data_IF_500701604245
#
_entry.id   IF_500701604245
#
_cell.length_a   1.000
_cell.length_b   1.000
_cell.length_c   1.000
_cell.angle_alpha   90.00
_cell.angle_beta   90.00
_cell.angle_gamma   90.00
#
_symmetry.space_group_name_H-M   'P 1'
#
loop_
_entity.id
_entity.type
_entity.pdbx_description
1 polymer ?
#
# COMPACT_ATOMS: atom_id res chain seq x y z
N UNK A 1 17.99 27.30 26.67
CA UNK A 1 17.20 28.12 25.46
C UNK A 1 17.49 28.96 24.31
N UNK A 2 17.83 29.65 25.15
CA UNK A 2 18.18 31.37 24.18
C UNK A 2 19.61 31.11 23.15
N UNK A 3 20.62 29.85 23.67
CA UNK A 3 21.65 29.60 23.32
C UNK A 3 21.16 28.79 22.23
N UNK A 4 20.47 27.79 22.48
CA UNK A 4 20.01 26.52 21.13
C UNK A 4 19.37 27.28 20.33
N UNK A 5 18.46 28.41 20.32
CA UNK A 5 17.93 29.49 19.29
C UNK A 5 18.48 29.87 18.40
N UNK A 6 19.90 30.48 19.02
CA UNK A 6 20.87 30.67 18.32
C UNK A 6 21.52 30.22 17.26
N UNK A 7 22.03 29.56 17.86
CA UNK A 7 22.76 28.00 16.82
C UNK A 7 21.93 27.62 15.87
N UNK A 8 20.49 27.56 15.63
CA UNK A 8 19.78 26.94 14.84
C UNK A 8 19.71 27.98 14.14
N UNK A 9 19.46 29.32 14.35
CA UNK A 9 19.32 30.47 13.18
C UNK A 9 20.86 30.53 12.57
N UNK A 10 22.02 30.76 13.46
CA UNK A 10 23.11 29.84 12.61
C UNK A 10 23.25 28.86 12.08
N UNK A 11 22.71 27.64 11.85
CA UNK A 11 22.66 26.67 10.70
C UNK A 11 21.61 26.70 9.74
N UNK A 12 20.71 27.37 9.94
CA UNK A 12 19.55 27.64 8.90
C UNK A 12 20.48 28.57 7.78
N UNK A 13 21.36 29.49 8.51
CA UNK A 13 22.13 30.70 7.38
C UNK A 13 23.03 29.83 7.02
N UNK A 14 23.75 28.57 6.97
CA UNK A 14 24.34 27.90 6.46
C UNK A 14 23.75 26.79 5.63
N UNK A 15 22.80 26.84 5.24
CA UNK A 15 21.78 25.77 4.31
C UNK A 15 22.24 26.17 3.26
N UNK A 16 22.23 25.54 2.39
CA UNK A 16 22.24 25.84 0.72
C UNK A 16 20.93 25.10 0.27
N UNK A 17 20.07 25.65 -0.69
CA UNK A 17 18.75 24.64 -1.49
C UNK A 17 19.71 23.56 -1.94
N UNK A 18 18.86 22.62 -1.99
CA UNK A 18 19.16 21.14 -2.57
C UNK A 18 19.07 21.62 -3.93
N UNK A 19 19.98 21.24 -4.97
CA UNK A 19 19.94 20.98 -5.57
C UNK A 19 19.20 19.66 -6.41
N UNK A 20 17.47 19.49 -7.13
CA UNK A 20 17.15 18.14 -7.64
C UNK A 20 17.22 18.35 -9.23
N UNK A 21 17.72 17.04 -10.02
CA UNK A 21 17.80 16.54 -10.71
C UNK A 21 16.02 16.32 -11.52
N UNK A 22 15.67 17.44 -12.19
CA UNK A 22 14.52 17.07 -12.97
C UNK A 22 14.51 15.72 -13.82
N UNK A 23 13.78 14.48 -13.65
CA UNK A 23 13.50 13.55 -14.36
C UNK A 23 13.62 14.31 -16.15
N UNK A 24 13.20 12.69 -17.12
CA UNK A 24 13.07 13.03 -18.07
C UNK A 24 12.24 14.32 -18.57
N UNK A 25 12.49 14.78 -19.77
CA UNK A 25 11.25 15.98 -19.98
C UNK A 25 9.83 15.55 -20.25
N UNK A 26 9.82 14.00 -20.82
CA UNK A 26 8.69 13.30 -21.16
C UNK A 26 7.88 13.13 -19.65
N UNK A 27 7.47 13.23 -19.33
CA UNK A 27 6.39 13.08 -18.29
C UNK A 27 6.02 11.16 -18.37
N UNK A 28 5.64 10.84 -19.18
CA UNK A 28 5.09 9.53 -20.19
C UNK A 28 5.81 8.60 -19.48
N UNK A 29 7.25 8.72 -19.65
CA UNK A 29 8.34 8.06 -19.61
C UNK A 29 8.89 7.67 -18.27
N UNK A 30 8.06 8.34 -16.87
CA UNK A 30 8.66 7.95 -15.29
C UNK A 30 7.52 8.14 -14.83
N UNK A 31 5.92 8.84 -15.46
CA UNK A 31 4.81 8.61 -14.43
C UNK A 31 4.35 6.72 -14.74
N UNK A 32 4.10 6.55 -13.43
CA UNK A 32 3.60 5.33 -13.08
C UNK A 32 5.03 4.37 -12.91
N UNK A 33 6.34 4.81 -12.86
CA UNK A 33 7.42 3.61 -13.41
C UNK A 33 7.55 2.71 -12.47
N UNK A 34 6.81 3.12 -10.76
CA UNK A 34 7.57 2.25 -9.48
C UNK A 34 5.99 1.89 -8.99
N UNK A 35 5.29 1.75 -10.74
CA UNK A 35 3.83 1.34 -9.67
C UNK A 35 3.44 -0.27 -10.52
N UNK A 36 3.06 -0.99 -10.36
CA UNK A 36 2.43 -2.33 -10.71
C UNK A 36 1.49 -2.13 -11.56
N UNK A 37 0.98 -1.54 -12.10
CA UNK A 37 -0.36 -1.20 -13.33
C UNK A 37 -0.65 -2.24 -14.12
N UNK A 38 -1.88 -2.06 -14.41
CA UNK A 38 -2.86 -3.22 -15.53
C UNK A 38 -1.50 -3.57 -16.50
N UNK A 39 -0.77 -2.47 -17.44
CA UNK A 39 -0.08 -2.97 -18.33
C UNK A 39 1.33 -3.22 -18.14
N UNK A 40 1.85 -3.17 -16.95
CA UNK A 40 3.11 -4.06 -16.24
C UNK A 40 2.72 -5.72 -15.85
N UNK A 41 1.19 -5.56 -15.20
CA UNK A 41 0.50 -6.91 -14.96
C UNK A 41 0.43 -7.55 -16.33
N UNK A 42 0.34 -7.62 -17.22
CA UNK A 42 -0.21 -7.84 -18.60
C UNK A 42 1.19 -8.68 -19.06
N UNK A 43 2.19 -7.71 -18.78
CA UNK A 43 3.67 -7.72 -19.27
C UNK A 43 4.42 -9.14 -17.71
N UNK A 44 4.36 -8.68 -17.19
CA UNK A 44 4.99 -9.64 -16.32
C UNK A 44 4.00 -11.19 -15.23
N UNK A 45 2.91 -10.83 -15.78
CA UNK A 45 1.66 -12.13 -15.34
C UNK A 45 1.34 -12.93 -16.42
N UNK A 46 1.31 -14.29 -16.39
CA UNK A 46 0.64 -15.33 -17.50
C UNK A 46 -1.10 -14.73 -17.89
N UNK A 47 -1.20 -15.14 -18.63
CA UNK A 47 -2.71 -14.81 -19.10
C UNK A 47 -3.65 -15.24 -18.45
N UNK A 48 -3.75 -16.20 -17.74
CA UNK A 48 -4.27 -16.53 -16.43
C UNK A 48 -4.23 -15.89 -15.40
N UNK A 49 -3.36 -15.60 -14.96
CA UNK A 49 -3.23 -14.74 -13.59
C UNK A 49 -3.56 -13.42 -13.96
N UNK A 50 -3.13 -12.50 -15.55
CA UNK A 50 -3.61 -11.33 -15.49
C UNK A 50 -4.82 -11.14 -15.31
N UNK A 51 -5.81 -12.20 -16.06
CA UNK A 51 -7.04 -12.38 -16.23
C UNK A 51 -8.46 -12.16 -15.13
N UNK A 52 -7.08 -13.24 -14.42
CA UNK A 52 -8.15 -13.30 -12.63
C UNK A 52 -7.21 -11.97 -12.04
N UNK A 53 -6.40 -11.64 -11.94
CA UNK A 53 -6.50 -9.99 -11.52
C UNK A 53 -7.45 -8.70 -11.66
N UNK A 54 -7.51 -8.84 -13.38
CA UNK A 54 -8.28 -8.37 -13.63
C UNK A 54 -9.86 -8.23 -13.42
N UNK A 55 -10.32 -9.51 -13.43
CA UNK A 55 -11.74 -10.10 -13.00
C UNK A 55 -11.54 -9.73 -11.22
N UNK A 56 -10.82 -9.68 -10.60
CA UNK A 56 -10.72 -9.44 -9.01
C UNK A 56 -11.18 -7.85 -8.80
N UNK A 57 -10.46 -6.81 -9.55
CA UNK A 57 -10.52 -5.93 -9.58
C UNK A 57 -12.09 -5.27 -10.01
N UNK A 58 -12.43 -5.46 -10.77
CA UNK A 58 -13.69 -5.19 -11.28
C UNK A 58 -15.04 -5.70 -10.18
N UNK A 59 -15.02 -7.28 -10.00
CA UNK A 59 -15.84 -7.80 -9.39
C UNK A 59 -15.84 -7.59 -7.43
N UNK A 60 -14.65 -6.65 -7.73
CA UNK A 60 -13.91 -7.03 -5.93
C UNK A 60 -14.14 -8.35 -4.93
N UNK A 61 -13.37 -8.98 -5.69
CA UNK A 61 -13.11 -10.36 -5.14
C UNK A 61 -11.93 -10.68 -4.35
N UNK A 62 -11.19 -11.55 -3.60
CA UNK A 62 -10.51 -11.79 -3.06
C UNK A 62 -9.93 -12.77 -4.15
N UNK A 63 -8.46 -13.52 -4.11
CA UNK A 63 -7.79 -13.98 -5.07
C UNK A 63 -7.83 -14.96 -4.02
N UNK A 64 -7.75 -16.48 -4.77
CA UNK A 64 -7.51 -17.77 -3.99
C UNK A 64 -5.91 -17.75 -3.71
N UNK A 65 -5.52 -19.13 -3.01
CA UNK A 65 -3.98 -19.00 -2.76
C UNK A 65 -3.46 -19.59 -3.99
N UNK A 66 -4.09 -19.84 -4.51
CA UNK A 66 -3.41 -20.89 -5.97
C UNK A 66 -3.40 -19.41 -7.26
N UNK A 67 -4.44 -18.71 -7.41
CA UNK A 67 -3.91 -17.42 -8.36
C UNK A 67 -3.23 -16.54 -7.36
N UNK A 68 -3.36 -15.98 -6.87
CA UNK A 68 -1.50 -15.56 -5.52
C UNK A 68 -0.83 -15.89 -5.92
N UNK A 69 -0.25 -17.65 -5.65
CA UNK A 69 0.46 -17.74 -5.84
C UNK A 69 1.12 -17.52 -7.90
N UNK A 70 0.34 -17.38 -8.88
CA UNK A 70 0.60 -17.24 -9.98
C UNK A 70 1.09 -15.50 -9.98
N UNK A 71 0.07 -14.98 -9.20
CA UNK A 71 0.48 -13.30 -9.66
C UNK A 71 1.63 -13.10 -8.60
N UNK A 72 2.45 -13.63 -7.15
CA UNK A 72 3.27 -13.47 -6.37
C UNK A 72 4.27 -13.90 -7.43
N UNK A 73 4.74 -14.93 -8.48
CA UNK A 73 5.74 -14.76 -9.40
C UNK A 73 6.32 -13.85 -10.38
N UNK A 74 5.44 -13.11 -10.87
CA UNK A 74 5.62 -12.21 -11.53
C UNK A 74 5.70 -10.35 -11.18
N UNK A 75 4.58 -10.34 -10.18
CA UNK A 75 5.28 -9.64 -9.10
C UNK A 75 6.89 -9.43 -8.57
N UNK A 76 7.40 -10.50 -8.22
CA UNK A 76 8.53 -10.77 -7.71
C UNK A 76 9.05 -10.77 -8.65
N UNK A 77 9.40 -10.69 -9.94
CA UNK A 77 10.22 -10.47 -10.92
C UNK A 77 10.46 -9.17 -11.32
N UNK A 78 8.81 -8.77 -11.44
CA UNK A 78 8.90 -7.34 -11.84
C UNK A 78 9.74 -6.28 -10.38
N UNK A 79 9.45 -6.88 -9.10
CA UNK A 79 10.14 -5.72 -7.92
C UNK A 79 11.17 -6.28 -7.86
N UNK A 80 12.09 -7.36 -8.77
CA UNK A 80 13.76 -7.68 -8.15
C UNK A 80 14.32 -6.84 -9.83
N UNK A 81 13.47 -6.50 -10.90
CA UNK A 81 14.01 -6.07 -11.94
C UNK A 81 14.26 -4.50 -11.71
N UNK A 82 13.34 -4.15 -10.46
CA UNK A 82 13.52 -2.61 -10.07
C UNK A 82 14.03 -2.63 -8.62
N UNK A 83 15.05 -3.24 -8.63
CA UNK A 83 15.74 -3.20 -7.48
C UNK A 83 15.22 -3.33 -6.13
N UNK A 84 13.54 -3.93 -5.80
CA UNK A 84 13.41 -3.96 -4.53
C UNK A 84 14.03 -5.23 -3.59
N UNK A 85 14.51 -5.32 -2.80
CA UNK A 85 15.04 -6.20 -1.59
C UNK A 85 14.20 -6.69 -0.91
N UNK A 86 13.18 -5.97 -0.56
CA UNK A 86 12.42 -5.99 0.90
C UNK A 86 10.99 -6.27 0.14
N UNK A 87 9.67 -6.32 1.18
CA UNK A 87 8.36 -6.21 1.00
C UNK A 87 7.94 -5.94 2.30
N UNK A 88 6.46 -5.29 1.88
CA UNK A 88 6.26 -4.88 3.28
C UNK A 88 4.34 -4.62 3.20
N UNK A 89 3.17 -5.22 4.25
CA UNK A 89 1.96 -4.55 4.16
C UNK A 89 1.96 -3.39 4.44
N UNK A 90 1.46 -2.25 3.01
CA UNK A 90 1.32 -1.02 3.39
C UNK A 90 -0.24 -1.09 3.62
N UNK A 91 -0.52 -0.35 5.18
CA UNK A 91 -1.57 0.06 5.81
C UNK A 91 -1.97 1.31 6.74
N UNK A 92 -3.15 1.76 7.05
CA UNK A 92 -3.29 2.73 7.56
C UNK A 92 -4.28 2.20 8.91
N UNK A 93 -3.27 2.15 10.05
CA UNK A 93 -3.89 1.95 11.18
C UNK A 93 -5.27 2.56 11.77
N UNK A 94 -6.03 2.45 12.83
CA UNK A 94 -6.65 3.73 13.25
C UNK A 94 -5.82 4.67 14.42
N UNK A 95 -4.58 4.75 14.35
CA UNK A 95 -3.86 5.53 15.49
C UNK A 95 -3.26 6.34 14.48
N UNK A 96 -4.27 6.85 13.17
CA UNK A 96 -3.69 7.69 12.38
C UNK A 96 -2.10 8.02 11.64
N UNK A 97 -1.64 6.88 11.53
CA UNK A 97 -0.09 6.65 10.96
C UNK A 97 -0.12 5.49 10.36
N UNK A 98 1.04 5.11 9.11
CA UNK A 98 1.40 4.43 8.43
C UNK A 98 1.83 3.40 9.47
N UNK A 99 1.50 2.00 9.00
CA UNK A 99 1.91 0.65 9.41
C UNK A 99 2.65 -0.65 8.02
N UNK A 100 4.14 -0.15 8.31
CA UNK A 100 4.95 -1.07 7.69
C UNK A 100 6.17 -1.86 8.50
N UNK A 101 5.52 -3.61 8.10
CA UNK A 101 7.20 -4.09 8.36
C UNK A 101 7.47 -5.25 7.32
N UNK A 102 9.13 -4.35 6.78
CA UNK A 102 9.65 -5.12 5.96
C UNK A 102 10.19 -6.04 5.93
N UNK A 103 9.80 -7.44 5.36
CA UNK A 103 10.43 -8.53 5.24
C UNK A 103 10.85 -8.59 3.85
N UNK A 104 12.54 -9.33 4.26
CA UNK A 104 13.20 -9.33 2.69
C UNK A 104 12.49 -10.65 1.91
N UNK A 105 12.79 -10.70 1.03
CA UNK A 105 12.71 -11.53 0.24
C UNK A 105 13.61 -12.82 0.27
N UNK A 106 14.82 -12.63 1.13
CA UNK A 106 15.68 -13.57 1.52
C UNK A 106 15.16 -14.82 2.03
N UNK A 107 14.90 -16.09 1.77
CA UNK A 107 15.00 -17.33 2.58
C UNK A 107 15.81 -18.48 2.14
N UNK A 108 15.93 -19.21 3.03
CA UNK A 108 17.05 -20.45 2.72
C UNK A 108 16.65 -21.39 2.31
N UNK A 109 16.63 -21.87 1.02
CA UNK A 109 15.95 -22.89 0.61
C UNK A 109 16.38 -24.18 1.00
N UNK A 110 16.03 -25.42 0.74
CA UNK A 110 16.03 -26.58 0.28
C UNK A 110 17.76 -26.69 -0.05
N UNK A 111 18.79 -27.20 1.01
CA UNK A 111 19.82 -27.78 1.07
C UNK A 111 21.10 -26.28 1.55
N UNK A 112 20.50 -24.99 2.05
CA UNK A 112 20.86 -24.43 2.72
C UNK A 112 21.64 -23.16 1.71
N UNK A 113 20.96 -23.20 0.61
CA UNK A 113 21.21 -22.06 -0.40
C UNK A 113 20.31 -21.17 -0.28
N UNK A 114 20.70 -19.69 -0.53
CA UNK A 114 19.87 -18.57 -0.19
C UNK A 114 19.40 -18.14 -1.33
N UNK A 115 17.84 -17.87 -1.64
CA UNK A 115 17.07 -17.97 -2.48
C UNK A 115 16.58 -17.03 -2.02
N UNK A 116 15.49 -16.07 -2.78
CA UNK A 116 14.69 -14.90 -3.46
C UNK A 116 13.26 -15.60 -3.44
N UNK A 117 12.84 -15.56 -2.57
CA UNK A 117 10.90 -16.00 -2.19
C UNK A 117 10.20 -14.79 -2.37
N UNK A 118 8.75 -15.09 -2.90
CA UNK A 118 7.63 -14.59 -2.43
C UNK A 118 6.17 -15.50 -2.89
N UNK A 119 6.17 -15.62 -1.83
CA UNK A 119 4.37 -16.27 -1.65
C UNK A 119 3.40 -15.58 -1.97
N UNK A 120 2.27 -16.06 -2.54
CA UNK A 120 1.09 -15.81 -2.81
C UNK A 120 0.53 -15.59 -1.49
N UNK A 121 0.72 -16.48 -0.11
CA UNK A 121 -0.06 -16.31 1.04
C UNK A 121 -0.01 -15.43 1.69
N UNK A 122 1.26 -14.19 1.44
CA UNK A 122 1.50 -13.06 1.83
C UNK A 122 0.63 -12.42 1.19
N UNK A 123 0.56 -12.59 0.11
CA UNK A 123 -0.80 -11.41 -0.83
C UNK A 123 -2.22 -11.83 -0.69
N UNK A 124 -2.43 -13.06 0.17
CA UNK A 124 -3.98 -13.35 0.24
C UNK A 124 -4.58 -13.23 2.04
N UNK A 125 -2.93 -13.59 2.58
CA UNK A 125 -3.19 -13.40 4.43
C UNK A 125 -2.29 -13.89 4.83
N UNK A 126 -1.83 -12.57 5.38
CA UNK A 126 -0.52 -12.25 6.36
C UNK A 126 -1.02 -11.89 7.60
N UNK A 127 -0.49 -12.71 8.63
CA UNK A 127 -0.10 -12.46 10.14
C UNK A 127 1.04 -11.26 10.21
N UNK A 128 0.78 -10.11 10.39
CA UNK A 128 1.87 -9.09 10.88
C UNK A 128 1.89 -9.73 12.24
N UNK A 129 2.96 -8.98 12.90
CA UNK A 129 3.14 -9.43 14.28
C UNK A 129 2.85 -7.81 15.14
N UNK A 130 1.24 -7.80 14.90
CA UNK A 130 -0.02 -7.29 15.55
C UNK A 130 0.45 -7.29 17.09
N UNK A 131 1.10 -7.33 17.71
CA UNK A 131 1.24 -7.64 19.41
C UNK A 131 1.51 -5.80 19.75
N UNK A 132 2.34 -5.27 18.54
CA UNK A 132 2.84 -4.07 19.06
C UNK A 132 1.61 -2.89 18.59
N UNK A 133 1.04 -3.26 17.96
CA UNK A 133 -0.23 -2.63 17.86
C UNK A 133 -1.57 -1.73 18.85
N UNK A 134 -1.43 -0.54 18.75
CA UNK A 134 -2.16 0.19 20.27
C UNK A 134 -3.65 -0.27 20.11
N UNK A 135 -4.58 -0.94 20.90
CA UNK A 135 -5.45 -2.05 20.45
C UNK A 135 -7.00 -0.85 20.89
N UNK A 136 -6.58 0.80 20.83
CA UNK A 136 -7.19 1.63 21.34
C UNK A 136 -8.74 1.32 22.65
N UNK A 137 -7.94 0.38 23.60
CA UNK A 137 -8.54 -0.45 24.47
C UNK A 137 -9.70 -1.33 24.77
N UNK A 138 -10.22 -1.77 23.39
CA UNK A 138 -10.63 -3.09 22.59
C UNK A 138 -10.47 -4.59 22.56
N UNK A 139 -9.42 -4.28 23.37
CA UNK A 139 -8.23 -6.37 23.58
C UNK A 139 -7.69 -6.58 24.49
N UNK A 140 -7.78 -7.68 25.04
CA UNK A 140 -6.65 -8.08 26.02
C UNK A 140 -5.45 -8.69 24.82
N UNK A 141 -4.43 -8.81 25.64
CA UNK A 141 -3.17 -8.92 24.46
C UNK A 141 -2.92 -10.29 23.94
N UNK A 142 -3.84 -11.44 24.43
CA UNK A 142 -3.83 -12.70 24.02
C UNK A 142 -4.41 -12.83 22.56
N UNK A 143 -5.93 -11.44 22.12
CA UNK A 143 -6.08 -11.88 21.29
C UNK A 143 -6.17 -10.38 20.16
N UNK A 144 -4.94 -9.74 20.63
CA UNK A 144 -4.43 -8.69 19.83
C UNK A 144 -3.53 -9.64 18.31
N UNK A 145 -4.35 -10.46 17.80
CA UNK A 145 -4.15 -10.85 16.20
C UNK A 145 -4.65 -10.18 15.42
N UNK A 146 -3.90 -9.75 14.42
CA UNK A 146 -4.70 -8.71 13.06
C UNK A 146 -4.29 -9.84 11.77
N UNK A 147 -5.11 -9.51 10.71
CA UNK A 147 -5.15 -10.32 9.76
C UNK A 147 -4.71 -8.98 8.65
N UNK A 148 -3.65 -9.05 7.64
CA UNK A 148 -3.65 -7.98 6.42
C UNK A 148 -4.18 -9.10 5.24
N UNK A 149 -5.10 -8.21 4.70
CA UNK A 149 -5.30 -8.96 3.09
C UNK A 149 -4.93 -8.03 1.95
N UNK A 150 -3.93 -8.14 0.84
CA UNK A 150 -4.02 -7.30 -0.06
C UNK A 150 -5.48 -6.62 -1.21
N UNK A 151 -5.30 -5.14 -0.92
CA UNK A 151 -6.27 -4.97 -1.36
C UNK A 151 -6.64 -4.47 -2.85
N UNK A 152 -6.41 -5.89 -3.96
CA UNK A 152 -6.32 -5.67 -5.12
C UNK A 152 -6.93 -4.43 -6.24
N UNK A 153 -7.73 -3.41 -5.48
CA UNK A 153 -7.96 -2.63 -6.41
C UNK A 153 -7.01 -1.09 -6.08
N UNK A 154 -6.47 -1.60 -5.00
CA UNK A 154 -4.89 -0.14 -5.37
C UNK A 154 -3.70 -1.44 -5.77
N UNK A 155 -2.86 -0.57 -7.02
CA UNK A 155 -1.64 -1.66 -7.54
C UNK A 155 -0.76 -1.16 -6.64
N UNK A 156 -0.01 -2.33 -6.32
CA UNK A 156 1.56 -2.47 -5.89
C UNK A 156 2.25 -1.72 -6.13
N UNK A 157 3.08 -1.14 -5.11
CA UNK A 157 4.48 0.31 -5.74
C UNK A 157 5.16 -0.04 -4.79
N UNK A 158 6.63 0.57 -5.46
CA UNK A 158 7.58 0.65 -4.55
C UNK A 158 8.55 1.99 -4.49
N UNK A 159 8.97 1.45 -3.30
CA UNK A 159 9.62 2.96 -2.88
C UNK A 159 10.54 2.83 -1.79
N UNK A 160 11.85 3.14 -2.20
CA UNK A 160 13.54 3.33 -2.22
C UNK A 160 13.46 1.61 -2.97
N UNK A 161 13.85 0.82 -2.27
CA UNK A 161 14.23 -0.65 -2.24
C UNK A 161 12.77 -1.56 -1.78
N UNK A 162 11.36 -1.22 -1.21
CA UNK A 162 10.62 -1.65 -0.74
C UNK A 162 9.34 -2.19 -1.37
N UNK A 163 9.00 -3.03 -1.75
CA UNK A 163 7.61 -3.46 -2.75
C UNK A 163 6.48 -3.33 -1.72
N UNK A 164 5.87 -2.28 -1.61
CA UNK A 164 4.78 -1.62 -0.80
C UNK A 164 3.43 -2.95 -1.36
N UNK A 165 2.87 -3.06 -0.97
CA UNK A 165 1.42 -3.77 -1.01
C UNK A 165 0.35 -3.13 -0.44
N UNK A 166 -0.58 -2.81 -1.21
CA UNK A 166 -1.64 -2.11 -0.18
C UNK A 166 -2.46 -2.97 0.56
N UNK A 167 -2.67 -2.87 1.75
CA UNK A 167 -3.80 -4.49 2.51
C UNK A 167 -4.65 -3.46 3.09
N UNK A 168 -5.76 -4.05 3.29
CA UNK A 168 -6.67 -4.01 4.70
C UNK A 168 -6.22 -4.47 5.50
N UNK A 169 -6.65 -4.05 7.18
CA UNK A 169 -5.82 -4.85 8.56
C UNK A 169 -7.48 -5.05 9.13
N UNK A 170 -7.83 -6.01 9.23
CA UNK A 170 -8.78 -6.75 10.65
C UNK A 170 -8.51 -7.34 11.51
N UNK A 171 -8.80 -7.72 12.19
CA UNK A 171 -8.98 -8.59 13.32
C UNK A 171 -9.36 -9.78 13.36
N UNK A 172 -8.69 -10.77 14.45
CA UNK A 172 -9.33 -12.38 14.60
C UNK A 172 -11.03 -12.14 14.52
N UNK A 173 -11.21 -11.58 15.23
CA UNK A 173 -12.70 -11.37 14.79
C UNK A 173 -13.86 -10.87 13.67
N UNK A 174 -12.63 -10.24 12.89
CA UNK A 174 -13.31 -9.50 11.68
C UNK A 174 -13.64 -8.06 12.04
N UNK A 175 -13.08 -7.33 12.94
CA UNK A 175 -13.38 -6.27 13.16
C UNK A 175 -12.56 -5.56 12.54
N UNK A 176 -12.99 -4.24 11.71
CA UNK A 176 -11.74 -3.74 11.14
C UNK A 176 -10.79 -2.43 11.69
N UNK A 177 -9.91 -2.36 11.08
CA UNK A 177 -8.67 -2.57 12.81
C UNK A 177 -7.76 -1.32 11.67
N UNK A 178 -8.56 -0.50 10.60
CA UNK A 178 -7.72 0.58 9.54
C UNK A 178 -8.70 1.11 9.12
N UNK A 179 -8.15 2.21 8.02
CA UNK A 179 -9.12 3.12 7.43
C UNK A 179 -9.88 2.05 6.37
N UNK A 180 -9.21 1.36 5.62
CA UNK A 180 -9.28 1.01 4.56
C UNK A 180 -10.47 0.19 4.30
N UNK A 181 -10.61 -0.90 4.92
CA UNK A 181 -11.89 -1.87 5.28
C UNK A 181 -13.44 -0.66 5.47
N UNK A 182 -13.28 0.74 6.43
CA UNK A 182 -14.51 1.38 6.65
C UNK A 182 -15.00 1.85 5.11
N UNK A 183 -13.98 2.48 4.11
CA UNK A 183 -14.15 2.85 3.44
C UNK A 183 -14.54 2.29 2.14
N UNK A 184 -13.81 1.25 1.37
CA UNK A 184 -14.40 0.39 0.91
C UNK A 184 -15.61 -0.16 0.81
N UNK A 185 -16.25 -0.65 2.32
CA UNK A 185 -17.48 -0.84 2.64
C UNK A 185 -18.58 0.40 2.43
N UNK A 186 -18.27 1.38 2.56
CA UNK A 186 -18.66 2.94 2.28
C UNK A 186 -19.41 3.11 0.61
N UNK A 187 -18.25 2.87 0.17
CA UNK A 187 -18.08 3.02 -1.27
C UNK A 187 -19.08 1.91 -2.22
N UNK A 188 -18.81 0.80 -1.47
CA UNK A 188 -20.05 -0.64 -2.13
C UNK A 188 -21.11 -0.15 -2.13
N UNK A 189 -21.51 0.65 -0.50
CA UNK A 189 -23.17 0.88 -0.32
C UNK A 189 -23.52 2.09 -1.14
N UNK A 190 -22.23 3.09 -1.29
CA UNK A 190 -22.95 4.40 -1.90
C UNK A 190 -23.32 4.20 -3.56
N UNK A 191 -22.06 3.33 -4.38
CA UNK A 191 -22.54 2.90 -5.46
C UNK A 191 -23.97 1.90 -5.53
N UNK A 192 -24.65 1.08 -4.68
CA UNK A 192 -25.35 0.31 -4.71
C UNK A 192 -26.46 1.10 -4.97
N UNK A 193 -26.67 2.08 -3.51
CA UNK A 193 -27.76 2.72 -3.64
C UNK A 193 -27.94 3.94 -4.84
N UNK A 194 -26.77 4.18 -5.15
CA UNK A 194 -26.58 5.32 -6.40
C UNK A 194 -27.15 4.72 -7.77
N UNK A 195 -26.57 3.18 -8.07
CA UNK A 195 -26.69 2.96 -9.22
C UNK A 195 -28.21 2.30 -9.43
N UNK A 196 -29.12 2.02 -8.08
CA UNK A 196 -30.87 1.69 -7.57
C UNK A 196 -31.34 2.92 -8.81
N UNK A 197 -30.75 4.46 -8.23
CA UNK A 197 -31.25 5.73 -8.48
C UNK A 197 -31.25 5.63 -9.83
N UNK A 198 -29.89 5.92 -10.37
CA UNK A 198 -29.70 6.17 -11.61
C UNK A 198 -30.29 4.86 -12.56
N UNK A 199 -31.51 3.82 -12.16
CA UNK A 199 -31.84 2.45 -12.91
C UNK A 199 -33.20 3.28 -13.25
N UNK A 200 -33.80 4.42 -12.62
CA UNK A 200 -35.10 5.34 -12.98
C UNK A 200 -34.75 5.83 -14.14
N UNK A 201 -33.21 6.42 -14.51
CA UNK A 201 -33.03 7.65 -15.84
C UNK A 201 -32.57 6.53 -17.26
N UNK A 202 -31.58 6.15 -17.01
CA UNK A 202 -31.11 5.05 -17.63
C UNK A 202 -30.83 3.56 -17.17
N UNK A 203 -31.34 2.61 -17.57
CA UNK A 203 -30.95 0.92 -17.64
C UNK A 203 -30.16 0.54 -17.95
N UNK A 204 -28.85 1.25 -18.65
CA UNK A 204 -27.48 0.76 -18.68
C UNK A 204 -26.82 0.63 -17.77
N UNK A 205 -26.97 1.56 -16.49
CA UNK A 205 -26.01 2.13 -15.41
C UNK A 205 -25.85 1.05 -14.59
N UNK A 206 -24.55 0.45 -14.72
CA UNK A 206 -24.61 -0.94 -13.74
C UNK A 206 -23.87 -0.82 -12.21
N UNK A 207 -23.28 0.37 -12.43
CA UNK A 207 -21.94 0.93 -11.19
C UNK A 207 -22.07 2.76 -11.27
N UNK A 208 -21.92 2.95 -10.06
CA UNK A 208 -21.38 4.25 -9.89
C UNK A 208 -20.28 4.62 -8.95
N UNK A 209 -19.03 5.05 -10.06
CA UNK A 209 -18.26 5.47 -9.30
C UNK A 209 -17.68 6.81 -8.25
N UNK A 210 -17.29 6.73 -7.04
CA UNK A 210 -17.31 7.95 -6.44
C UNK A 210 -15.29 8.43 -6.89
N UNK A 211 -15.48 9.67 -7.60
CA UNK A 211 -14.29 10.27 -7.12
C UNK A 211 -13.57 11.08 -6.61
N UNK A 212 -12.74 11.16 -6.00
CA UNK A 212 -12.05 12.14 -4.92
C UNK A 212 -10.91 12.63 -5.51
N UNK A 213 -10.97 14.11 -5.70
CA UNK A 213 -9.87 15.17 -5.61
C UNK A 213 -9.23 15.28 -4.35
N UNK A 214 -8.13 15.29 -3.56
CA UNK A 214 -7.93 15.91 -2.47
C UNK A 214 -6.95 17.14 -2.87
N UNK A 215 -6.92 18.22 -1.48
CA UNK A 215 -5.93 19.11 -1.86
C UNK A 215 -5.22 19.00 -0.56
N UNK A 216 -4.07 18.89 -0.61
CA UNK A 216 -2.87 18.85 0.67
C UNK A 216 -2.52 20.21 0.95
N UNK A 217 -2.29 20.85 1.97
CA UNK A 217 -1.57 22.13 2.85
C UNK A 217 -1.04 21.47 3.75
N UNK A 218 0.26 22.45 3.54
CA UNK A 218 1.23 21.70 5.18
C UNK A 218 2.25 23.31 5.14
N UNK A 219 3.03 23.08 6.40
CA UNK A 219 4.17 24.07 7.09
C UNK A 219 5.05 23.51 6.79
N UNK A 220 5.92 24.29 6.04
CA UNK A 220 7.38 24.01 6.74
C UNK A 220 7.87 24.84 7.20
N UNK A 221 8.97 24.12 8.70
CA UNK A 221 10.11 24.80 9.04
C UNK A 221 11.07 24.21 9.17
N UNK A 222 12.19 25.32 9.39
CA UNK A 222 13.32 24.33 9.00
C UNK A 222 13.67 23.45 10.46
N UNK A 223 14.46 22.06 10.69
CA UNK A 223 14.13 21.29 11.27
C UNK A 223 15.43 21.73 12.44
N UNK A 224 15.83 22.51 12.37
CA UNK A 224 17.22 22.41 13.50
C UNK A 224 16.07 24.31 14.54
N UNK A 225 15.54 24.82 13.88
CA UNK A 225 14.35 25.70 14.42
C UNK A 225 12.87 25.07 14.94
N UNK A 226 12.77 23.95 14.25
CA UNK A 226 11.86 23.25 15.16
C UNK A 226 12.49 22.44 16.34
N UNK A 227 13.00 21.65 16.45
CA UNK A 227 14.20 21.17 17.59
C UNK A 227 14.29 22.49 18.95
N UNK A 228 14.58 23.55 18.24
CA UNK A 228 15.00 24.51 19.13
C UNK A 228 14.01 25.12 19.98
N UNK A 229 12.44 24.72 19.74
CA UNK A 229 11.23 25.36 20.51
C UNK A 229 11.42 24.71 22.00
#
# INVERSE_FOLDING_TARGET
>A
MAELRFSALREVFRREPVEVEVPAKNVSKYFGMNVFDLHKMEHYLSREAFTVVKRAIEEGKSLTRSEANQVAIGLKAWALEKGATHFTHWFHPLTDGTAEKHDGFLEIGEKGHVIENFSGEVLVQSEPDASSFPSGGIRNTFEARGYTAWDVSSPVFIVGTTLCIPTIFVSYTGEALDYKVPLLKALSELDKAATEVCQYFDKNVTKVIATLGIEQEYFLVDEALYYAR
#
